data_IF_550138102026
#
_entry.id   IF_550138102026
#
_cell.length_a   1.000
_cell.length_b   1.000
_cell.length_c   1.000
_cell.angle_alpha   90.00
_cell.angle_beta   90.00
_cell.angle_gamma   90.00
#
_symmetry.space_group_name_H-M   'P 1'
#
loop_
_entity.id
_entity.type
_entity.pdbx_description
1 polymer ?
#
# COMPACT_ATOMS: atom_id res chain seq x y z
N UNK A 1 15.16 -19.53 0.63
CA UNK A 1 14.54 -18.15 1.03
C UNK A 1 14.07 -17.46 -0.13
N UNK A 2 13.17 -16.51 -0.59
CA UNK A 2 12.67 -15.50 -0.94
C UNK A 2 13.67 -15.08 -1.86
N UNK A 3 14.18 -14.60 -2.86
CA UNK A 3 14.90 -13.22 -3.33
C UNK A 3 13.75 -11.70 -3.10
N UNK A 4 14.54 -10.89 -2.98
CA UNK A 4 14.11 -10.04 -2.73
C UNK A 4 14.30 -8.99 -4.45
N UNK A 5 13.25 -8.72 -5.07
CA UNK A 5 13.06 -8.51 -6.56
C UNK A 5 12.76 -6.78 -6.08
N UNK A 6 14.01 -5.74 -6.63
CA UNK A 6 13.98 -4.52 -6.91
C UNK A 6 13.52 -3.92 -8.05
N UNK A 7 13.13 -2.87 -7.80
CA UNK A 7 13.01 -1.97 -9.01
C UNK A 7 12.43 -0.51 -8.96
N UNK A 8 13.69 0.18 -9.36
CA UNK A 8 13.77 1.73 -9.00
C UNK A 8 13.49 2.39 -10.53
N UNK A 9 12.77 3.11 -10.12
CA UNK A 9 12.87 4.55 -10.84
C UNK A 9 13.42 5.86 -10.68
N UNK A 10 14.16 6.66 -11.95
CA UNK A 10 14.66 7.93 -11.64
C UNK A 10 14.07 8.92 -12.82
N UNK A 11 13.35 10.08 -12.14
CA UNK A 11 12.62 11.32 -12.72
C UNK A 11 13.35 12.41 -12.74
N UNK A 12 14.10 12.77 -13.13
CA UNK A 12 14.21 14.31 -13.26
C UNK A 12 12.82 14.94 -13.31
N UNK A 13 12.80 15.84 -12.61
CA UNK A 13 11.58 16.85 -11.70
C UNK A 13 10.71 17.46 -12.97
N UNK A 14 11.28 18.39 -13.89
CA UNK A 14 10.60 18.19 -15.26
C UNK A 14 9.58 17.12 -16.43
N UNK A 15 10.09 15.99 -15.94
CA UNK A 15 9.57 14.74 -16.75
C UNK A 15 8.30 14.54 -15.86
N UNK A 16 8.19 15.27 -14.52
CA UNK A 16 6.61 14.88 -13.81
C UNK A 16 5.68 15.88 -13.76
N UNK A 17 6.24 17.09 -14.58
CA UNK A 17 5.05 18.31 -15.07
C UNK A 17 3.98 17.38 -15.67
N UNK A 18 2.35 17.80 -14.90
CA UNK A 18 1.52 17.16 -15.13
C UNK A 18 1.22 15.76 -14.60
N UNK A 19 1.84 15.34 -13.97
CA UNK A 19 1.95 13.79 -13.88
C UNK A 19 1.60 13.95 -12.45
N UNK A 20 1.13 14.79 -11.54
CA UNK A 20 1.42 15.42 -10.46
C UNK A 20 -0.09 13.87 -9.33
N UNK A 21 -1.00 13.99 -10.42
CA UNK A 21 -2.22 12.40 -9.88
C UNK A 21 -1.34 11.26 -9.83
N UNK A 22 -0.45 10.90 -10.28
CA UNK A 22 -0.16 9.25 -10.70
C UNK A 22 0.59 8.42 -9.70
N UNK A 23 1.29 9.78 -8.50
CA UNK A 23 2.09 9.24 -7.38
C UNK A 23 1.08 7.95 -6.42
N UNK A 24 0.06 8.25 -6.52
CA UNK A 24 -1.05 7.23 -5.45
C UNK A 24 -1.53 5.78 -6.39
N UNK A 25 -1.46 5.85 -7.64
CA UNK A 25 -1.84 4.70 -8.24
C UNK A 25 -1.47 3.23 -7.48
N UNK A 26 -2.21 2.29 -8.14
CA UNK A 26 -2.35 0.66 -7.76
C UNK A 26 -0.57 0.25 -8.28
N UNK A 27 -0.13 -0.47 -7.68
CA UNK A 27 0.70 -1.10 -8.07
C UNK A 27 1.11 -2.46 -9.16
N UNK A 28 1.34 -2.35 -10.25
CA UNK A 28 1.26 -3.38 -11.39
C UNK A 28 1.91 -4.75 -10.83
N UNK A 29 2.67 -4.66 -9.75
CA UNK A 29 3.56 -5.77 -9.54
C UNK A 29 2.30 -6.51 -8.32
N UNK A 30 1.81 -5.62 -7.33
CA UNK A 30 0.91 -6.14 -6.97
C UNK A 30 -0.69 -6.81 -7.26
N UNK A 31 -1.11 -6.15 -8.18
CA UNK A 31 -1.79 -6.82 -9.24
C UNK A 31 -1.78 -7.85 -9.57
N UNK A 32 -0.43 -7.61 -10.63
CA UNK A 32 0.18 -8.85 -11.15
C UNK A 32 0.19 -10.11 -10.37
N UNK A 33 0.52 -10.11 -8.82
CA UNK A 33 1.20 -11.14 -7.97
C UNK A 33 -0.51 -11.75 -7.24
N UNK A 34 -1.47 -10.80 -7.13
CA UNK A 34 -2.75 -11.35 -7.12
C UNK A 34 -3.59 -12.06 -8.23
N UNK A 35 -3.53 -11.84 -9.06
CA UNK A 35 -4.04 -12.16 -10.62
C UNK A 35 -3.34 -13.80 -10.77
N UNK A 36 -2.56 -14.16 -10.03
CA UNK A 36 -1.94 -15.44 -10.65
C UNK A 36 -2.51 -16.33 -9.71
N UNK A 37 -3.43 -16.19 -8.24
CA UNK A 37 -4.37 -16.82 -7.97
C UNK A 37 -5.66 -17.04 -8.76
N UNK A 38 -6.86 -17.93 -8.44
CA UNK A 38 -7.97 -18.92 -9.44
C UNK A 38 -8.97 -17.41 -8.58
N UNK A 39 -8.71 -15.86 -8.82
CA UNK A 39 -10.21 -15.14 -8.33
C UNK A 39 -11.29 -15.57 -8.34
N UNK A 40 -11.95 -16.45 -9.68
CA UNK A 40 -13.56 -16.76 -9.90
C UNK A 40 -13.84 -17.40 -8.81
N UNK A 41 -13.05 -18.11 -8.12
CA UNK A 41 -13.33 -19.05 -6.95
C UNK A 41 -13.38 -18.23 -5.35
N UNK A 42 -12.38 -16.83 -5.38
CA UNK A 42 -12.35 -16.75 -4.16
C UNK A 42 -13.00 -15.71 -3.23
N UNK A 43 -13.31 -15.33 -2.56
CA UNK A 43 -13.52 -14.26 -1.60
C UNK A 43 -12.32 -13.32 -1.02
N UNK A 44 -12.18 -12.11 -1.55
CA UNK A 44 -11.34 -11.17 -0.95
C UNK A 44 -11.71 -10.79 0.12
N UNK A 45 -10.64 -10.14 1.01
CA UNK A 45 -10.69 -9.15 1.76
C UNK A 45 -10.01 -8.12 2.21
N UNK A 46 -10.19 -7.15 1.34
CA UNK A 46 -9.58 -5.77 0.74
C UNK A 46 -9.57 -5.07 2.06
N UNK A 47 -8.30 -5.14 2.55
CA UNK A 47 -7.73 -4.63 3.96
C UNK A 47 -7.17 -2.52 4.10
N UNK A 48 -8.34 -1.83 4.54
CA UNK A 48 -7.72 -0.59 4.13
C UNK A 48 -8.21 0.32 2.83
N UNK A 49 -9.09 -0.56 2.52
CA UNK A 49 -10.11 -0.54 0.83
C UNK A 49 -10.09 1.01 0.98
N UNK A 50 -9.89 2.38 1.53
CA UNK A 50 -10.03 3.45 0.96
C UNK A 50 -11.76 3.58 0.34
N UNK A 51 -11.68 4.42 -0.58
CA UNK A 51 -13.10 4.17 -1.65
C UNK A 51 -12.66 2.83 -2.67
N UNK A 52 -11.72 1.85 -2.03
CA UNK A 52 -12.22 0.84 -3.10
C UNK A 52 -11.16 0.62 -4.22
N UNK A 53 -10.13 1.34 -4.41
CA UNK A 53 -9.30 1.40 -6.07
C UNK A 53 -8.79 -0.04 -5.64
N UNK A 54 -8.24 -0.92 -5.10
CA UNK A 54 -7.73 -2.14 -4.96
C UNK A 54 -8.91 -3.09 -5.35
N UNK A 55 -10.19 -2.71 -4.33
CA UNK A 55 -11.14 -3.84 -4.48
C UNK A 55 -12.15 -3.25 -6.29
N UNK A 56 -11.67 -2.14 -6.33
CA UNK A 56 -12.63 -2.06 -7.96
C UNK A 56 -11.69 -2.57 -9.32
N UNK A 57 -10.55 -2.86 -9.18
CA UNK A 57 -9.42 -3.16 -10.13
C UNK A 57 -9.77 -4.30 -10.24
N UNK A 58 -10.40 -5.37 -8.93
CA UNK A 58 -10.52 -6.84 -9.23
C UNK A 58 -11.67 -7.18 -9.20
N UNK A 59 -12.86 -6.69 -9.51
CA UNK A 59 -13.70 -6.83 -9.52
C UNK A 59 -14.83 -7.78 -10.99
N UNK A 60 -13.55 -7.76 -11.99
CA UNK A 60 -14.13 -8.41 -12.46
C UNK A 60 -13.72 -9.98 -12.36
N UNK A 61 -12.82 -10.31 -11.49
CA UNK A 61 -11.85 -11.16 -11.56
C UNK A 61 -12.56 -12.23 -10.34
N UNK A 62 -12.94 -11.38 -9.73
CA UNK A 62 -12.79 -11.96 -8.01
C UNK A 62 -14.18 -12.38 -8.18
N UNK A 63 -14.35 -13.82 -7.31
CA UNK A 63 -15.73 -14.00 -6.79
C UNK A 63 -16.72 -13.62 -5.67
N UNK A 64 -16.31 -12.95 -5.11
CA UNK A 64 -16.68 -11.92 -3.86
C UNK A 64 -15.62 -10.73 -3.67
N UNK A 65 -15.72 -9.68 -3.20
CA UNK A 65 -15.23 -8.82 -2.66
C UNK A 65 -15.74 -8.30 -1.33
N UNK A 66 -15.01 -7.67 -0.10
CA UNK A 66 -15.27 -7.48 1.22
C UNK A 66 -13.85 -6.30 1.06
N UNK A 67 -14.45 -5.09 1.18
CA UNK A 67 -13.45 -3.78 1.62
C UNK A 67 -13.94 -3.55 2.85
N UNK A 68 -12.67 -3.33 4.05
CA UNK A 68 -13.05 -3.11 5.00
C UNK A 68 -11.90 -1.27 5.15
N UNK A 69 -12.74 -0.43 6.24
CA UNK A 69 -12.24 0.39 6.20
C UNK A 69 -12.38 1.17 7.42
N UNK A 70 -11.49 2.15 8.24
CA UNK A 70 -12.18 2.81 9.69
C UNK A 70 -12.95 3.99 9.46
N UNK A 71 -12.44 4.85 7.83
CA UNK A 71 -13.09 5.88 7.18
C UNK A 71 -14.24 5.61 6.86
N UNK A 72 -15.05 6.27 7.24
CA UNK A 72 -16.86 6.27 7.31
C UNK A 72 -17.05 7.08 5.80
N UNK A 73 -16.88 8.25 5.79
CA UNK A 73 -16.52 8.86 4.55
C UNK A 73 -15.91 7.94 3.23
N UNK A 74 -14.92 7.20 3.42
CA UNK A 74 -14.29 6.51 2.21
C UNK A 74 -14.95 4.93 2.10
N UNK A 75 -15.75 4.86 2.92
CA UNK A 75 -16.42 3.42 3.07
C UNK A 75 -18.12 3.88 2.07
N UNK A 76 -18.50 5.17 2.70
CA UNK A 76 -19.74 5.71 1.88
C UNK A 76 -19.63 5.86 0.39
N UNK A 77 -18.31 6.34 0.07
CA UNK A 77 -17.84 6.66 -1.45
C UNK A 77 -17.96 5.16 -2.49
N UNK A 78 -17.03 4.37 -1.88
CA UNK A 78 -17.27 2.87 -2.08
C UNK A 78 -18.08 2.37 -2.46
N UNK A 79 -19.78 2.66 -1.46
CA UNK A 79 -20.76 1.94 -1.44
C UNK A 79 -21.19 2.32 -2.54
N UNK A 80 -21.63 3.73 -2.65
CA UNK A 80 -22.61 4.57 -3.88
C UNK A 80 -21.66 3.88 -5.33
N UNK A 81 -20.11 4.11 -5.42
CA UNK A 81 -20.18 3.39 -6.69
C UNK A 81 -20.11 2.17 -7.06
N UNK A 82 -20.20 1.29 -5.80
CA UNK A 82 -20.75 -0.05 -6.40
C UNK A 82 -22.09 -0.12 -6.86
N UNK A 83 -22.96 0.57 -5.82
CA UNK A 83 -24.20 0.34 -6.20
C UNK A 83 -24.33 1.29 -8.19
N UNK A 84 -24.00 2.09 -8.41
CA UNK A 84 -23.95 3.06 -9.31
C UNK A 84 -23.06 2.00 -10.40
N UNK A 85 -22.36 0.75 -10.37
CA UNK A 85 -21.72 -0.16 -11.05
C UNK A 85 -22.37 -1.68 -11.10
N UNK A 86 -23.53 -1.39 -10.55
CA UNK A 86 -24.21 -2.55 -10.14
C UNK A 86 -23.79 -4.08 -10.22
N UNK A 87 -22.80 -3.77 -9.08
CA UNK A 87 -21.37 -4.28 -8.55
C UNK A 87 -22.03 -5.36 -6.99
N UNK A 88 -22.89 -6.32 -7.48
CA UNK A 88 -23.78 -6.92 -6.01
C UNK A 88 -22.64 -8.01 -5.49
N UNK A 89 -21.59 -8.45 -5.85
CA UNK A 89 -20.48 -8.87 -5.25
C UNK A 89 -19.86 -8.44 -4.66
N UNK A 90 -19.74 -6.84 -4.62
CA UNK A 90 -18.90 -6.17 -4.28
C UNK A 90 -19.49 -5.75 -2.75
N UNK A 91 -19.39 -5.68 -1.41
CA UNK A 91 -19.25 -4.89 -0.23
C UNK A 91 -18.32 -4.30 0.50
N UNK A 92 -18.86 -3.03 1.21
CA UNK A 92 -17.89 -2.41 2.24
C UNK A 92 -18.41 -1.77 3.20
N UNK A 93 -17.22 -2.05 4.44
CA UNK A 93 -17.87 -2.38 5.49
C UNK A 93 -16.92 -1.53 6.29
N UNK A 94 -17.58 -0.46 7.58
CA UNK A 94 -17.07 0.94 8.25
C UNK A 94 -16.31 -0.04 8.82
N UNK A 95 -14.92 -0.44 9.44
CA UNK A 95 -14.54 -0.87 11.00
C UNK A 95 -13.08 -0.35 10.59
N UNK A 96 -12.39 -1.00 11.83
CA UNK A 96 -11.30 -0.63 12.16
C UNK A 96 -10.45 -2.40 11.67
N UNK A 97 -9.41 -2.65 11.03
CA UNK A 97 -9.14 -3.38 10.41
C UNK A 97 -7.72 -3.93 11.50
N UNK A 98 -7.59 -3.10 12.72
CA UNK A 98 -6.76 -3.99 13.72
C UNK A 98 -7.73 -4.32 15.06
N UNK A 99 -9.02 -4.19 14.67
CA UNK A 99 -9.50 -4.89 15.99
C UNK A 99 -10.69 -5.70 15.65
N UNK A 100 -11.81 -5.81 14.18
CA UNK A 100 -12.50 -6.75 13.90
C UNK A 100 -11.91 -7.83 13.71
N UNK A 101 -12.82 -9.08 14.20
CA UNK A 101 -12.62 -10.30 14.08
C UNK A 101 -12.83 -10.32 12.63
N UNK A 102 -11.87 -10.95 11.62
CA UNK A 102 -12.27 -11.36 10.22
C UNK A 102 -13.30 -12.13 9.92
N UNK A 103 -13.57 -13.28 11.24
CA UNK A 103 -14.37 -14.37 10.94
C UNK A 103 -16.07 -13.65 10.87
N UNK A 104 -16.18 -12.68 11.76
CA UNK A 104 -17.48 -11.60 11.65
C UNK A 104 -17.67 -11.62 10.16
N UNK A 105 -16.92 -11.38 9.16
CA UNK A 105 -17.07 -11.02 7.53
C UNK A 105 -17.41 -12.32 6.85
N UNK A 106 -17.37 -13.26 7.28
CA UNK A 106 -17.58 -14.75 6.10
C UNK A 106 -16.18 -15.53 6.15
N UNK A 107 -16.21 -16.13 5.06
CA UNK A 107 -15.45 -17.10 4.79
C UNK A 107 -14.16 -16.10 3.86
N UNK A 108 -13.64 -16.48 4.30
CA UNK A 108 -12.09 -15.14 3.49
C UNK A 108 -11.20 -16.24 2.87
N UNK A 109 -11.00 -16.25 1.39
CA UNK A 109 -9.34 -16.99 0.73
C UNK A 109 -8.13 -16.39 0.60
N UNK A 110 -8.51 -14.97 0.31
CA UNK A 110 -6.90 -14.18 -0.24
C UNK A 110 -7.51 -12.53 1.07
N UNK A 111 -6.65 -12.50 1.56
CA UNK A 111 -6.22 -11.18 2.23
C UNK A 111 -5.77 -10.02 1.50
N UNK A 112 -5.89 -8.94 0.67
CA UNK A 112 -5.51 -8.00 0.23
C UNK A 112 -5.45 -6.37 0.87
N UNK A 113 -3.89 -6.09 0.24
CA UNK A 113 -4.26 -4.75 1.02
C UNK A 113 -3.31 -3.53 0.18
N UNK A 114 -3.53 -2.38 -0.03
CA UNK A 114 -2.61 -1.39 -0.24
C UNK A 114 -2.31 -0.25 0.45
N UNK A 115 -1.13 -0.62 0.75
CA UNK A 115 -0.54 0.82 1.65
C UNK A 115 -1.40 0.32 3.52
N UNK A 116 -1.97 0.00 3.22
CA UNK A 116 -2.16 -0.81 4.83
C UNK A 116 -2.06 -1.66 5.48
N UNK A 117 -1.09 -1.90 5.83
CA UNK A 117 -0.47 -2.99 6.54
C UNK A 117 0.45 -2.78 8.20
N UNK A 118 -0.23 -4.16 8.72
CA UNK A 118 0.77 -4.09 10.14
C UNK A 118 0.74 -5.50 10.77
N UNK A 119 1.30 -5.48 11.73
CA UNK A 119 1.61 -6.63 12.19
C UNK A 119 0.60 -7.32 12.66
N UNK A 120 -0.32 -6.71 13.40
CA UNK A 120 -1.66 -6.97 14.18
C UNK A 120 -2.42 -7.41 12.68
N UNK A 121 -2.43 -6.52 11.82
CA UNK A 121 -3.50 -7.02 10.47
C UNK A 121 -2.99 -8.78 10.05
N UNK A 122 -1.62 -8.64 9.90
CA UNK A 122 -1.14 -10.09 9.67
C UNK A 122 -1.10 -10.93 10.13
N UNK A 123 -1.59 -10.85 11.79
CA UNK A 123 -2.24 -11.87 12.20
C UNK A 123 -3.20 -12.51 12.60
N UNK A 124 -4.28 -10.82 12.25
CA UNK A 124 -5.93 -10.98 11.81
C UNK A 124 -6.03 -11.90 10.40
N UNK A 125 -4.99 -11.11 9.83
CA UNK A 125 -5.07 -12.28 8.44
C UNK A 125 -4.77 -14.03 8.34
N UNK A 126 -4.00 -14.42 9.50
CA UNK A 126 -3.58 -15.67 9.93
C UNK A 126 -4.31 -16.42 10.26
N UNK A 127 -5.70 -15.70 10.87
CA UNK A 127 -6.90 -16.55 11.79
C UNK A 127 -7.58 -16.64 11.03
N UNK A 128 -8.09 -16.51 10.00
CA UNK A 128 -9.30 -16.78 9.38
C UNK A 128 -8.65 -17.38 7.85
N UNK A 129 -7.22 -17.07 7.55
CA UNK A 129 -6.94 -18.25 6.19
C UNK A 129 -6.80 -19.14 6.87
N UNK A 130 -6.84 -20.58 5.63
CA UNK A 130 -6.85 -21.78 5.91
C UNK A 130 -5.22 -21.80 5.20
N UNK A 131 -4.56 -22.97 5.83
CA UNK A 131 -3.47 -23.48 4.85
C UNK A 131 -3.22 -23.58 3.33
N UNK A 132 -2.55 -23.03 2.87
CA UNK A 132 -2.04 -22.64 1.32
C UNK A 132 -2.98 -21.64 0.91
N UNK A 133 -4.13 -21.00 1.71
CA UNK A 133 -3.95 -19.69 1.08
C UNK A 133 -3.20 -18.22 1.08
N UNK A 134 -3.24 -17.01 0.71
CA UNK A 134 -2.52 -16.32 0.50
C UNK A 134 -2.68 -15.01 1.23
N UNK A 135 -1.94 -14.33 1.41
CA UNK A 135 -2.17 -12.75 1.58
C UNK A 135 -1.15 -11.90 0.86
N UNK A 136 -1.41 -10.72 0.01
CA UNK A 136 -0.66 -10.02 -0.69
C UNK A 136 -0.95 -8.60 -0.71
N UNK A 137 0.08 -7.83 -0.72
CA UNK A 137 0.01 -6.08 -0.12
C UNK A 137 1.27 -5.35 -0.49
N UNK A 138 0.90 -4.03 -0.64
CA UNK A 138 1.81 -3.00 -0.70
C UNK A 138 1.75 -2.60 0.80
N UNK A 139 2.78 -2.31 1.48
CA UNK A 139 3.15 -1.74 2.45
C UNK A 139 4.50 -0.37 2.18
N UNK A 140 4.19 0.16 3.03
CA UNK A 140 5.58 1.67 3.01
C UNK A 140 6.67 1.02 3.56
N UNK A 141 7.55 1.13 2.26
CA UNK A 141 9.06 0.85 2.95
C UNK A 141 10.17 1.90 3.47
N UNK A 142 10.96 1.25 4.23
CA UNK A 142 11.52 2.37 5.59
C UNK A 142 12.20 3.65 4.71
N UNK A 143 12.41 3.13 3.30
CA UNK A 143 13.17 4.50 2.75
C UNK A 143 11.83 5.41 1.84
N UNK A 144 10.81 5.22 2.24
CA UNK A 144 9.85 6.30 2.10
C UNK A 144 10.06 7.80 1.98
N UNK A 145 10.25 8.76 1.49
CA UNK A 145 11.01 10.04 2.15
C UNK A 145 12.06 10.34 2.77
N UNK A 146 12.64 9.16 3.04
CA UNK A 146 14.11 9.38 3.76
C UNK A 146 14.98 10.66 3.66
N UNK A 147 14.58 11.61 3.06
CA UNK A 147 15.28 12.38 3.01
C UNK A 147 15.18 13.69 3.72
N UNK A 148 13.39 13.07 4.00
CA UNK A 148 13.06 14.12 5.24
C UNK A 148 13.98 13.84 6.75
N UNK A 149 14.14 13.00 6.73
CA UNK A 149 15.34 12.27 7.94
C UNK A 149 14.13 11.64 8.82
N UNK A 150 12.47 11.21 8.83
CA UNK A 150 11.88 10.64 9.64
C UNK A 150 10.97 9.45 8.61
N UNK A 151 11.04 8.12 9.24
CA UNK A 151 10.17 7.19 8.44
C UNK A 151 9.40 6.90 9.68
N UNK A 152 8.08 6.36 8.25
CA UNK A 152 6.64 6.26 8.73
C UNK A 152 7.17 5.00 9.97
N UNK A 153 5.93 4.83 10.80
CA UNK A 153 5.52 4.20 11.87
C UNK A 153 4.91 2.82 11.39
N UNK A 154 4.50 2.81 10.08
CA UNK A 154 4.08 1.53 9.37
C UNK A 154 4.57 1.33 8.22
N UNK A 155 6.00 1.89 8.20
CA UNK A 155 7.41 1.35 7.03
C UNK A 155 7.55 0.20 7.72
N UNK A 156 8.26 -0.90 6.71
CA UNK A 156 8.75 -2.01 6.94
C UNK A 156 10.10 -1.72 6.39
N UNK A 157 11.42 -2.46 6.97
CA UNK A 157 12.32 -2.73 6.50
C UNK A 157 12.47 -4.24 6.03
N UNK A 158 13.17 -4.55 5.30
CA UNK A 158 12.69 -5.75 4.66
C UNK A 158 13.09 -7.22 5.85
N UNK A 159 14.09 -6.96 6.44
CA UNK A 159 14.39 -8.00 7.52
C UNK A 159 13.39 -8.00 8.66
N UNK A 160 13.30 -6.59 8.65
CA UNK A 160 11.64 -6.51 9.67
C UNK A 160 10.65 -7.63 9.06
N UNK A 161 10.54 -7.37 7.80
CA UNK A 161 8.80 -7.38 7.17
C UNK A 161 9.15 -9.42 7.17
N UNK A 162 10.13 -9.69 6.77
CA UNK A 162 10.88 -11.02 7.01
C UNK A 162 9.99 -11.53 8.09
N UNK A 163 10.40 -10.96 9.15
CA UNK A 163 10.76 -11.68 10.34
C UNK A 163 9.03 -11.19 10.94
N UNK A 164 8.32 -10.65 10.69
CA UNK A 164 6.49 -10.31 10.88
C UNK A 164 6.17 -11.34 9.94
N UNK A 165 6.34 -11.71 8.53
CA UNK A 165 5.74 -12.72 8.19
C UNK A 165 6.02 -13.86 8.94
N UNK A 166 6.92 -14.24 9.47
CA UNK A 166 7.64 -15.88 10.02
C UNK A 166 6.52 -15.77 11.03
N UNK A 167 6.40 -14.65 12.06
CA UNK A 167 6.38 -15.22 13.06
C UNK A 167 4.54 -14.89 13.01
N UNK A 168 4.24 -14.32 12.14
CA UNK A 168 2.37 -14.37 11.38
C UNK A 168 1.94 -15.48 11.35
N UNK A 169 2.90 -16.57 10.36
CA UNK A 169 3.01 -17.95 9.98
C UNK A 169 2.91 -18.13 8.92
N UNK A 170 3.34 -17.10 7.92
CA UNK A 170 3.06 -17.06 6.32
C UNK A 170 4.60 -17.48 6.09
N UNK A 171 4.65 -17.23 4.97
CA UNK A 171 5.69 -17.96 4.13
C UNK A 171 5.83 -16.90 2.56
N UNK A 172 6.74 -16.11 2.47
CA UNK A 172 6.97 -15.63 1.53
C UNK A 172 6.95 -16.16 0.01
N UNK A 173 5.94 -15.68 -0.81
CA UNK A 173 6.21 -16.54 -1.89
C UNK A 173 6.95 -15.35 -3.07
N UNK A 174 6.16 -14.38 -2.71
CA UNK A 174 6.85 -13.05 -3.60
C UNK A 174 7.21 -12.22 -2.69
N UNK A 175 8.70 -11.44 -2.51
CA UNK A 175 8.68 -9.78 -2.40
C UNK A 175 9.43 -9.22 -2.99
N UNK A 176 9.21 -7.97 -2.81
CA UNK A 176 9.78 -7.02 -3.69
C UNK A 176 9.95 -5.48 -3.28
N UNK A 177 10.38 -4.54 -3.53
CA UNK A 177 10.73 -3.49 -3.56
C UNK A 177 10.60 -2.40 -4.71
N UNK A 178 9.64 -1.62 -5.00
CA UNK A 178 9.21 -0.65 -6.10
C UNK A 178 9.98 0.80 -5.31
N UNK A 179 10.74 1.77 -5.99
CA UNK A 179 10.71 2.90 -5.47
C UNK A 179 11.18 4.14 -6.89
N UNK A 180 10.73 5.21 -6.88
CA UNK A 180 10.50 6.20 -7.52
C UNK A 180 11.66 7.44 -6.45
N UNK A 181 12.38 7.81 -7.68
CA UNK A 181 13.46 8.88 -7.06
C UNK A 181 13.10 10.37 -7.92
N UNK A 182 13.00 11.51 -7.44
CA UNK A 182 12.71 12.65 -7.93
C UNK A 182 14.02 13.33 -7.76
N UNK A 183 14.73 13.61 -8.86
CA UNK A 183 15.66 14.35 -8.98
C UNK A 183 15.69 16.16 -9.53
N UNK A 184 15.92 16.66 -8.36
CA UNK A 184 15.43 18.58 -8.40
C UNK A 184 17.11 18.83 -8.94
N UNK A 185 17.21 20.39 -9.67
CA UNK A 185 18.21 20.87 -10.20
C UNK A 185 18.73 21.76 -9.27
N UNK A 186 17.50 22.45 -7.97
CA UNK A 186 17.56 23.24 -7.15
C UNK A 186 16.81 22.96 -6.50
N UNK A 187 17.00 23.78 -5.09
CA UNK A 187 16.09 24.06 -3.80
C UNK A 187 14.60 24.33 -3.92
N UNK A 188 14.93 24.98 -4.96
CA UNK A 188 12.94 25.82 -5.40
C UNK A 188 12.51 24.95 -6.28
N UNK A 189 12.90 24.34 -7.27
CA UNK A 189 12.53 22.98 -7.87
C UNK A 189 12.22 21.93 -6.92
N UNK A 190 12.49 21.75 -5.68
CA UNK A 190 12.14 20.91 -4.58
C UNK A 190 11.11 21.65 -4.18
N UNK A 191 11.21 22.47 -3.62
CA UNK A 191 9.96 23.17 -2.57
C UNK A 191 8.25 23.42 -3.73
N UNK A 192 9.03 23.29 -4.76
CA UNK A 192 7.73 24.00 -5.67
C UNK A 192 7.24 22.49 -6.00
N UNK A 193 8.28 21.54 -6.33
CA UNK A 193 6.93 20.29 -5.97
C UNK A 193 6.50 19.40 -5.00
N UNK A 194 6.83 19.74 -3.83
CA UNK A 194 6.24 19.66 -1.97
C UNK A 194 4.56 20.68 -2.57
N UNK A 195 4.86 21.65 -2.39
CA UNK A 195 3.55 22.45 -3.18
C UNK A 195 2.90 21.90 -3.78
N UNK A 196 3.16 21.64 -4.91
CA UNK A 196 2.14 21.35 -6.10
C UNK A 196 1.77 19.60 -5.89
N UNK A 197 2.38 18.76 -5.15
CA UNK A 197 1.96 17.63 -4.81
C UNK A 197 1.23 17.63 -3.46
N UNK A 198 0.83 18.63 -2.79
CA UNK A 198 0.14 18.72 -1.93
C UNK A 198 0.94 18.04 -0.34
N UNK A 199 2.34 18.14 -0.63
CA UNK A 199 2.81 17.30 1.00
C UNK A 199 3.01 18.53 1.61
N UNK A 200 3.44 19.36 1.29
CA UNK A 200 4.31 20.50 2.43
C UNK A 200 3.11 21.05 3.43
N UNK A 201 2.13 21.25 2.98
CA UNK A 201 0.99 21.29 4.57
C UNK A 201 1.56 19.85 5.51
N UNK A 202 1.34 18.70 5.07
CA UNK A 202 1.62 17.73 6.49
C UNK A 202 3.21 17.85 7.20
N UNK A 203 3.80 17.97 6.10
CA UNK A 203 5.69 17.93 6.22
C UNK A 203 5.78 19.34 7.32
N UNK A 204 5.45 20.41 7.25
CA UNK A 204 5.10 21.25 8.23
C UNK A 204 4.26 21.02 9.52
N UNK A 205 3.57 20.28 9.29
CA UNK A 205 3.02 19.76 11.27
C UNK A 205 3.84 18.88 11.65
N UNK A 206 4.20 17.90 11.27
CA UNK A 206 5.12 17.09 11.14
C UNK A 206 6.40 16.85 11.39
N UNK A 207 6.95 17.94 10.80
CA UNK A 207 8.54 18.34 11.28
C UNK A 207 9.37 17.20 10.07
N UNK A 208 8.68 16.56 9.14
CA UNK A 208 9.54 16.25 7.77
C UNK A 208 10.34 17.48 7.10
N UNK A 209 9.01 18.61 6.91
CA UNK A 209 9.54 19.80 6.35
C UNK A 209 11.15 20.38 7.05
N UNK A 210 11.84 20.43 8.46
CA UNK A 210 12.45 20.93 8.75
C UNK A 210 14.07 19.84 8.54
N UNK A 211 13.59 18.44 8.22
CA UNK A 211 14.26 17.62 7.91
C UNK A 211 14.92 17.66 6.65
N UNK A 212 13.86 18.04 5.55
CA UNK A 212 14.20 17.95 3.87
C UNK A 212 14.79 19.38 3.82
N UNK A 213 14.54 20.43 4.33
CA UNK A 213 15.49 21.64 4.52
C UNK A 213 16.71 21.57 4.61
N UNK A 214 17.13 20.59 6.01
CA UNK A 214 18.49 20.58 5.89
C UNK A 214 18.94 19.77 5.09
N UNK A 215 18.35 18.84 4.41
CA UNK A 215 18.93 18.02 3.59
C UNK A 215 19.25 19.15 1.89
N UNK A 216 18.65 19.71 1.55
CA UNK A 216 18.39 20.43 0.28
C UNK A 216 19.57 21.40 0.99
N UNK A 217 19.47 22.15 2.45
CA UNK A 217 21.15 23.13 2.65
C UNK A 217 22.49 22.18 1.92
N UNK A 218 22.33 20.53 2.67
CA UNK A 218 23.81 20.17 2.40
C UNK A 218 23.89 19.76 1.12
N UNK A 219 23.46 19.99 0.29
CA UNK A 219 23.37 19.76 -1.09
C UNK A 219 22.64 18.63 -2.38
N UNK A 220 21.43 18.09 -0.85
CA UNK A 220 21.05 17.38 -1.63
C UNK A 220 19.96 17.73 -2.47
N UNK A 221 19.81 16.86 -3.27
CA UNK A 221 18.41 17.52 -4.94
C UNK A 221 17.74 16.02 -5.22
N UNK A 222 17.88 14.91 -4.81
CA UNK A 222 16.71 14.19 -4.49
C UNK A 222 15.55 14.12 -3.35
N UNK A 223 14.61 13.29 -4.38
CA UNK A 223 13.31 12.47 -2.97
C UNK A 223 12.91 11.63 -3.53
N UNK A 224 12.98 10.35 -2.58
CA UNK A 224 12.09 9.14 -2.59
C UNK A 224 10.68 9.44 -2.36
N UNK A 225 10.23 9.62 -3.16
CA UNK A 225 8.59 9.95 -3.54
C UNK A 225 7.61 8.48 -3.30
N UNK A 226 8.12 7.37 -3.66
CA UNK A 226 7.72 6.06 -3.73
C UNK A 226 8.66 5.35 -3.19
N UNK A 227 8.47 4.23 -2.03
CA UNK A 227 9.31 3.32 -1.68
C UNK A 227 8.42 2.27 -1.07
N UNK A 228 8.19 1.20 -1.74
CA UNK A 228 6.62 0.42 -1.15
C UNK A 228 7.39 -1.11 -1.01
N UNK A 229 7.54 -1.89 -0.29
CA UNK A 229 7.36 -3.37 -0.29
C UNK A 229 5.97 -3.94 -0.95
N UNK A 230 6.40 -4.74 -1.97
CA UNK A 230 5.00 -5.60 -2.74
C UNK A 230 5.61 -7.39 -2.15
N UNK A 231 4.69 -7.75 -1.44
CA UNK A 231 4.21 -9.14 -0.74
C UNK A 231 3.52 -10.14 -1.34
N UNK A 232 3.39 -11.09 -1.69
CA UNK A 232 2.60 -12.05 -1.52
C UNK A 232 3.13 -13.10 -0.59
N UNK A 233 2.81 -13.93 0.37
CA UNK A 233 2.82 -15.01 1.32
C UNK A 233 1.50 -15.57 1.59
N UNK A 234 1.96 -17.26 1.79
CA UNK A 234 1.52 -17.86 1.81
C UNK A 234 1.10 -18.51 2.82
N UNK A 235 0.27 -18.96 3.56
CA UNK A 235 -0.44 -19.48 4.36
C UNK A 235 -0.16 -20.99 5.08
N UNK A 236 0.58 -20.79 5.98
CA UNK A 236 1.60 -22.34 6.59
C UNK A 236 0.61 -23.12 7.38
#
# INVERSE_FOLDING_TARGET
MVEWKRQRIDWPYRALEGRAEDHVGLSGTLLRVIMEEPLSERTLLDVGCGSGRLSFALTREARRIIGIDRSAEAVVRARDRALALGLDHVTFVCCDAETIDYRDLGPIDLVVANLCMSDEILRRAAAVLEPERFIAFAAFHQDQWRESGKTSRYAYAEGRLETALREGGFEPVYLGVEQEVVHFADQDEALSYLESAGIAGKWKTDGRWEGFLIYLKSGGRDLTTKAHVIVKARRR
#
